data_IF_062644076488
#
_entry.id   IF_062644076488
#
_cell.length_a   1.000
_cell.length_b   1.000
_cell.length_c   1.000
_cell.angle_alpha   90.00
_cell.angle_beta   90.00
_cell.angle_gamma   90.00
#
_symmetry.space_group_name_H-M   'P 1'
#
loop_
_entity.id
_entity.type
_entity.pdbx_description
1 polymer ?
#
# COMPACT_ATOMS: atom_id res chain seq x y z
N UNK A 1 -3.27 -31.82 10.99
CA UNK A 1 -3.33 -30.87 9.85
C UNK A 1 -4.26 -31.78 8.87
N UNK A 2 -5.09 -30.89 8.05
CA UNK A 2 -6.30 -31.36 7.04
C UNK A 2 -4.53 -31.65 5.79
N UNK A 3 -5.37 -32.74 4.84
CA UNK A 3 -4.47 -32.77 3.56
C UNK A 3 -4.07 -31.39 2.81
N UNK A 4 -5.22 -30.80 3.00
CA UNK A 4 -5.59 -29.42 2.31
C UNK A 4 -4.81 -28.38 2.75
N UNK A 5 -4.16 -28.54 3.59
CA UNK A 5 -3.27 -27.27 4.76
C UNK A 5 -1.68 -27.82 4.70
N UNK A 6 -1.76 -28.79 4.53
CA UNK A 6 -0.16 -29.58 4.04
C UNK A 6 0.57 -28.99 2.43
N UNK A 7 -1.06 -29.10 1.20
CA UNK A 7 -0.08 -28.35 0.35
C UNK A 7 -0.39 -26.94 0.75
N UNK A 8 -1.13 -26.45 1.28
CA UNK A 8 -0.61 -24.74 1.18
C UNK A 8 0.54 -24.16 2.20
N UNK A 9 1.14 -25.44 2.94
CA UNK A 9 2.64 -25.18 3.76
C UNK A 9 3.65 -25.32 2.55
N UNK A 10 3.61 -26.11 1.85
CA UNK A 10 4.69 -26.92 0.83
C UNK A 10 4.58 -25.62 -0.03
N UNK A 11 3.24 -25.10 -0.93
CA UNK A 11 3.78 -23.82 -1.84
C UNK A 11 3.79 -22.80 -0.98
N UNK A 12 3.57 -22.37 0.28
CA UNK A 12 4.38 -21.50 1.15
C UNK A 12 5.96 -21.55 1.39
N UNK A 13 6.47 -22.67 1.44
CA UNK A 13 7.52 -22.73 1.72
C UNK A 13 8.47 -22.53 0.23
N UNK A 14 7.65 -23.35 -0.46
CA UNK A 14 8.30 -23.27 -2.34
C UNK A 14 8.65 -21.74 -2.51
N UNK A 15 7.43 -20.72 -1.89
CA UNK A 15 7.82 -19.41 -2.16
C UNK A 15 8.68 -19.01 -1.44
N UNK A 16 8.81 -19.01 0.23
CA UNK A 16 10.31 -18.71 0.28
C UNK A 16 11.41 -18.73 -0.02
N UNK A 17 11.48 -19.92 -0.82
CA UNK A 17 12.51 -20.71 -1.12
C UNK A 17 13.01 -19.75 -2.27
N UNK A 18 11.90 -19.60 -3.43
CA UNK A 18 11.79 -18.75 -4.50
C UNK A 18 11.72 -17.18 -4.36
N UNK A 19 11.70 -16.47 -3.20
CA UNK A 19 11.86 -15.10 -3.08
C UNK A 19 13.29 -14.78 -2.96
N UNK A 20 13.88 -15.80 -1.59
CA UNK A 20 15.31 -16.31 -0.86
C UNK A 20 16.12 -15.85 -2.39
N UNK A 21 15.87 -16.96 -3.26
CA UNK A 21 16.66 -16.92 -4.14
C UNK A 21 16.64 -15.71 -5.22
N UNK A 22 15.41 -15.31 -5.65
CA UNK A 22 15.26 -14.48 -6.41
C UNK A 22 16.00 -12.92 -5.92
N UNK A 23 15.92 -12.82 -4.00
CA UNK A 23 16.22 -11.73 -3.41
C UNK A 23 18.10 -11.83 -3.59
N UNK A 24 18.81 -13.01 -3.53
CA UNK A 24 20.17 -13.54 -3.74
C UNK A 24 20.45 -13.06 -5.10
N UNK A 25 19.75 -13.49 -6.11
CA UNK A 25 19.82 -13.29 -7.76
C UNK A 25 20.51 -12.17 -7.92
N UNK A 26 19.53 -10.80 -7.15
CA UNK A 26 19.22 -9.55 -7.62
C UNK A 26 19.69 -8.41 -6.79
N UNK A 27 21.12 -9.49 -5.66
CA UNK A 27 21.79 -8.31 -5.08
C UNK A 27 23.14 -7.79 -5.99
N UNK A 28 22.55 -6.71 -5.65
CA UNK A 28 24.24 -5.79 -6.78
C UNK A 28 25.11 -5.96 -5.92
N UNK A 29 26.08 -6.05 -6.77
CA UNK A 29 27.86 -6.10 -6.59
C UNK A 29 28.18 -5.24 -6.04
N UNK A 30 27.70 -4.05 -6.12
CA UNK A 30 28.13 -2.40 -5.03
C UNK A 30 26.28 -2.40 -4.43
N UNK A 31 26.79 -1.64 -3.48
CA UNK A 31 25.72 -1.30 -2.60
C UNK A 31 25.12 -0.16 -3.28
N UNK A 32 24.47 0.32 -4.40
CA UNK A 32 24.11 2.18 -4.61
C UNK A 32 23.61 2.71 -2.86
N UNK A 33 23.92 4.08 -2.53
CA UNK A 33 23.40 3.92 -1.74
C UNK A 33 22.31 5.59 -2.30
N UNK A 34 21.21 5.09 -2.93
CA UNK A 34 20.18 5.81 -3.37
C UNK A 34 19.12 6.36 -1.74
N UNK A 35 18.95 8.22 -2.38
CA UNK A 35 18.02 8.53 -1.68
C UNK A 35 16.85 8.28 -1.70
N UNK A 36 16.43 7.23 -1.25
CA UNK A 36 15.15 7.31 -1.20
C UNK A 36 14.00 7.11 0.34
N UNK A 37 13.34 7.21 0.13
CA UNK A 37 11.94 6.70 0.92
C UNK A 37 11.00 5.22 0.51
N UNK A 38 11.31 4.13 1.23
CA UNK A 38 11.03 2.64 0.87
C UNK A 38 9.61 2.79 1.75
N UNK A 39 8.36 3.05 0.99
CA UNK A 39 7.28 2.34 2.10
C UNK A 39 6.87 0.92 1.49
N UNK A 40 7.01 0.16 2.19
CA UNK A 40 6.49 -1.31 2.70
C UNK A 40 5.40 -1.72 2.82
N UNK A 41 4.94 -3.37 2.63
CA UNK A 41 4.49 -4.26 3.44
C UNK A 41 4.82 -5.50 3.55
N UNK A 42 4.77 -6.75 4.30
CA UNK A 42 4.67 -7.49 4.02
C UNK A 42 3.59 -8.82 3.61
N UNK A 43 2.41 -7.93 2.76
CA UNK A 43 1.19 -8.29 2.87
C UNK A 43 1.48 -8.24 0.43
N UNK A 44 0.77 -9.15 0.06
CA UNK A 44 0.90 -8.68 -1.70
C UNK A 44 0.23 -7.59 -1.96
N UNK A 45 -0.88 -7.55 -1.46
CA UNK A 45 -1.74 -6.89 -1.65
C UNK A 45 -2.52 -5.61 -0.69
N UNK A 46 -3.13 -4.77 -0.62
CA UNK A 46 -4.16 -4.11 0.71
C UNK A 46 -2.89 -3.94 1.68
N UNK A 47 -1.81 -3.44 1.61
CA UNK A 47 -0.94 -3.12 2.73
C UNK A 47 -1.00 -1.61 3.31
N UNK A 48 -1.93 -0.80 1.93
CA UNK A 48 -2.49 0.72 2.34
C UNK A 48 -0.51 1.55 2.19
N UNK A 49 0.29 1.38 1.38
CA UNK A 49 1.32 1.70 0.75
C UNK A 49 0.77 3.20 0.17
N UNK A 50 0.09 3.12 -1.11
CA UNK A 50 -0.25 4.33 -2.21
C UNK A 50 -1.08 5.51 -1.13
N UNK A 51 -1.71 4.98 -0.09
CA UNK A 51 -2.21 6.25 0.94
C UNK A 51 -0.81 6.97 1.41
N UNK A 52 -0.37 6.01 2.45
CA UNK A 52 1.04 6.78 3.24
C UNK A 52 2.12 7.38 2.38
N UNK A 53 2.39 6.52 1.02
CA UNK A 53 3.43 7.53 0.20
C UNK A 53 2.22 8.76 -0.33
N UNK A 54 1.02 8.73 -0.57
CA UNK A 54 0.25 10.24 -1.08
C UNK A 54 0.61 10.94 0.07
N UNK A 55 0.08 10.70 1.27
CA UNK A 55 0.01 11.48 2.43
C UNK A 55 1.77 11.99 2.64
N UNK A 56 2.98 11.42 2.57
CA UNK A 56 4.12 11.70 2.72
C UNK A 56 4.52 12.54 1.31
N UNK A 57 4.37 12.28 0.05
CA UNK A 57 4.07 13.25 -1.02
C UNK A 57 3.56 14.41 -1.13
N UNK A 58 2.86 14.86 0.04
CA UNK A 58 2.18 16.07 -0.18
C UNK A 58 3.03 16.64 1.07
N UNK A 59 3.59 16.20 2.11
CA UNK A 59 4.49 17.05 3.28
C UNK A 59 5.92 17.03 2.74
N UNK A 60 6.16 16.16 2.06
CA UNK A 60 7.99 16.44 1.32
C UNK A 60 7.61 16.65 -0.08
N UNK A 61 7.37 18.17 -0.59
CA UNK A 61 6.92 18.25 -1.59
C UNK A 61 8.02 18.56 -2.51
N UNK A 62 9.62 18.54 -2.08
CA UNK A 62 10.84 18.18 -3.05
C UNK A 62 11.32 17.16 -3.43
N UNK A 63 10.25 15.84 -2.52
CA UNK A 63 10.04 14.52 -2.97
C UNK A 63 9.91 13.83 -4.35
N UNK A 64 10.45 13.67 -5.23
CA UNK A 64 10.29 12.32 -6.04
C UNK A 64 8.89 11.75 -5.92
N UNK A 65 8.13 11.00 -6.80
CA UNK A 65 7.57 9.77 -6.17
C UNK A 65 7.48 8.60 -7.35
N UNK A 66 8.41 7.68 -6.64
CA UNK A 66 7.97 6.53 -7.27
C UNK A 66 7.72 5.23 -7.90
N UNK A 67 6.81 4.74 -8.60
CA UNK A 67 5.84 3.78 -8.21
C UNK A 67 5.99 2.56 -9.68
N UNK A 68 5.66 1.59 -9.37
CA UNK A 68 5.67 0.31 -10.49
C UNK A 68 4.34 0.50 -11.36
N UNK A 69 4.75 -0.20 -12.59
CA UNK A 69 3.70 0.06 -13.59
C UNK A 69 2.35 -0.40 -13.24
N UNK A 70 1.79 0.21 -12.24
CA UNK A 70 0.11 -0.63 -12.09
C UNK A 70 -0.77 0.37 -12.52
N UNK A 71 -1.51 0.31 -13.86
CA UNK A 71 -2.40 1.56 -13.92
C UNK A 71 -2.90 2.15 -13.22
N UNK A 72 -4.02 1.85 -12.06
CA UNK A 72 -4.80 2.15 -11.43
C UNK A 72 -4.14 3.52 -10.56
N UNK A 73 -3.16 2.85 -9.79
CA UNK A 73 -1.95 3.19 -8.66
C UNK A 73 -1.58 4.52 -9.84
N UNK A 74 -0.80 4.37 -11.01
CA UNK A 74 -0.14 5.43 -11.50
C UNK A 74 -0.87 6.52 -11.81
N UNK A 75 -2.44 5.93 -12.50
CA UNK A 75 -3.23 6.91 -12.51
C UNK A 75 -3.53 8.11 -11.34
N UNK A 76 -3.87 7.44 -10.07
CA UNK A 76 -4.12 8.66 -9.04
C UNK A 76 -3.07 8.85 -8.78
N UNK A 77 -1.48 8.32 -8.61
CA UNK A 77 -0.25 9.18 -8.00
C UNK A 77 -0.57 10.22 -9.28
N UNK A 78 -0.25 9.94 -10.46
CA UNK A 78 0.02 11.01 -11.51
C UNK A 78 -1.08 12.37 -11.60
N UNK A 79 -2.77 12.19 -11.39
CA UNK A 79 -3.47 12.87 -10.69
C UNK A 79 -3.35 13.91 -9.63
N UNK A 80 -2.42 13.21 -8.41
CA UNK A 80 -2.58 14.40 -7.64
C UNK A 80 -0.81 14.89 -7.41
N UNK A 81 0.11 14.38 -8.04
CA UNK A 81 1.42 14.95 -7.86
C UNK A 81 2.08 15.28 -9.23
N UNK A 82 1.41 15.25 -10.48
CA UNK A 82 1.76 15.51 -12.09
C UNK A 82 3.46 15.02 -12.20
N UNK A 83 4.11 15.75 -12.47
CA UNK A 83 5.29 15.55 -13.50
C UNK A 83 6.65 14.61 -12.22
N UNK A 84 6.16 14.62 -10.69
CA UNK A 84 6.95 14.30 -9.56
C UNK A 84 6.76 12.95 -9.82
N UNK A 85 5.97 11.97 -10.59
CA UNK A 85 5.51 10.95 -10.62
C UNK A 85 6.63 9.90 -12.17
N UNK A 86 7.17 9.32 -11.34
CA UNK A 86 8.48 8.31 -12.08
C UNK A 86 7.99 6.90 -11.86
N UNK A 87 7.64 6.56 -12.74
CA UNK A 87 7.14 4.92 -12.95
C UNK A 87 8.21 3.76 -13.99
N UNK A 88 8.39 3.07 -12.61
CA UNK A 88 9.59 2.48 -13.62
C UNK A 88 9.07 0.53 -12.99
N UNK A 89 9.77 -0.62 -13.94
CA UNK A 89 9.73 -1.65 -13.35
C UNK A 89 10.73 -1.87 -12.01
N UNK A 90 12.07 -0.77 -12.22
CA UNK A 90 13.07 -0.85 -11.26
C UNK A 90 13.55 0.41 -10.54
N UNK A 91 13.41 0.33 -9.15
CA UNK A 91 13.19 1.72 -8.69
C UNK A 91 14.43 2.21 -9.09
N UNK A 92 15.38 1.98 -9.04
CA UNK A 92 16.84 2.27 -9.42
C UNK A 92 16.98 3.29 -10.54
N UNK A 93 16.34 2.90 -11.84
CA UNK A 93 16.05 2.95 -12.97
C UNK A 93 14.65 4.53 -13.03
N UNK A 94 13.59 4.21 -12.12
CA UNK A 94 12.82 5.64 -11.66
C UNK A 94 13.36 6.73 -10.99
N UNK A 95 14.35 6.48 -10.44
CA UNK A 95 15.69 7.57 -9.57
C UNK A 95 16.27 8.19 -11.05
N UNK A 96 17.37 7.41 -11.30
CA UNK A 96 17.70 8.14 -12.13
C UNK A 96 17.30 9.18 -12.70
N UNK A 97 15.88 8.62 -13.64
CA UNK A 97 14.64 10.49 -14.22
C UNK A 97 14.66 10.96 -13.32
N UNK A 98 14.31 10.72 -11.92
CA UNK A 98 13.78 11.40 -10.73
C UNK A 98 14.86 12.68 -10.49
N UNK A 99 16.28 11.86 -10.42
CA UNK A 99 17.23 13.09 -9.96
C UNK A 99 17.70 13.56 -11.25
N UNK A 100 18.07 13.50 -12.23
CA UNK A 100 17.80 13.72 -13.91
C UNK A 100 16.97 15.34 -13.75
N UNK A 101 15.76 14.88 -12.93
CA UNK A 101 14.81 15.77 -13.34
C UNK A 101 15.09 17.18 -12.07
N UNK A 102 16.34 16.37 -11.72
CA UNK A 102 16.35 17.93 -10.16
C UNK A 102 15.61 17.22 -8.69
N UNK A 103 15.17 16.34 -8.48
CA UNK A 103 15.01 16.01 -7.12
C UNK A 103 15.87 15.19 -6.72
N UNK A 104 15.82 15.89 -4.94
CA UNK A 104 16.92 15.35 -4.35
C UNK A 104 16.83 14.38 -3.66
N UNK A 105 15.74 13.40 -2.96
CA UNK A 105 15.24 12.80 -2.93
C UNK A 105 13.95 11.78 -3.72
N UNK A 106 13.78 10.69 -3.38
CA UNK A 106 12.29 10.09 -3.81
C UNK A 106 11.42 9.06 -2.55
N UNK A 107 9.99 9.13 -2.86
CA UNK A 107 9.61 8.27 -2.10
C UNK A 107 8.66 7.11 -2.94
N UNK A 108 9.58 5.45 -2.36
CA UNK A 108 9.06 4.83 -3.25
C UNK A 108 7.51 4.24 -2.81
N UNK A 109 6.34 3.83 -3.52
CA UNK A 109 5.47 3.10 -3.44
C UNK A 109 5.61 1.26 -3.70
N UNK A 110 6.27 0.88 -2.31
CA UNK A 110 7.20 -0.17 -2.42
C UNK A 110 8.41 -0.09 -2.57
N UNK A 111 8.73 -1.50 -3.19
CA UNK A 111 10.85 -2.22 -2.92
C UNK A 111 11.24 -2.26 -1.54
N UNK A 112 10.25 -2.81 -0.77
CA UNK A 112 10.94 -3.19 0.84
C UNK A 112 11.60 -5.18 0.26
N UNK A 113 11.25 -5.73 -0.42
CA UNK A 113 11.77 -6.58 -0.84
C UNK A 113 12.46 -6.90 -1.80
N UNK A 114 12.99 -5.68 -2.47
CA UNK A 114 14.00 -5.02 -3.27
C UNK A 114 15.54 -5.01 -2.96
N UNK A 115 16.61 -5.74 -2.82
CA UNK A 115 17.95 -6.17 -2.09
C UNK A 115 18.93 -4.91 -2.65
N UNK A 116 18.37 -4.15 -3.87
CA UNK A 116 18.85 -3.20 -4.55
C UNK A 116 19.12 -2.19 -3.95
N UNK A 117 17.48 -1.75 -2.70
CA UNK A 117 17.08 -1.01 -2.06
C UNK A 117 18.03 -1.02 -0.84
N UNK A 118 19.03 -1.69 -0.41
CA UNK A 118 19.98 -1.72 1.01
C UNK A 118 19.82 -0.43 1.57
N UNK A 119 19.89 0.58 1.15
CA UNK A 119 20.72 1.70 1.62
C UNK A 119 19.47 2.97 1.92
N UNK A 120 18.43 2.35 1.40
CA UNK A 120 17.18 3.02 1.53
C UNK A 120 16.68 3.63 3.03
N UNK A 121 16.19 4.17 3.08
CA UNK A 121 15.05 4.59 4.65
C UNK A 121 13.67 3.91 4.36
N UNK A 122 13.55 2.38 5.10
CA UNK A 122 12.18 1.87 5.36
C UNK A 122 11.63 1.96 6.18
N UNK A 123 10.14 2.14 5.74
CA UNK A 123 9.61 1.97 6.34
C UNK A 123 8.32 1.00 6.24
N UNK A 124 7.66 0.36 7.14
CA UNK A 124 6.76 -1.01 6.99
C UNK A 124 5.77 -0.79 7.76
N UNK A 125 4.58 -0.91 6.98
CA UNK A 125 3.50 -0.58 7.39
C UNK A 125 2.61 -2.04 7.67
N UNK A 126 1.90 -2.52 9.29
CA UNK A 126 1.85 -3.25 9.71
C UNK A 126 0.67 -2.91 10.07
N UNK A 127 0.10 -3.90 9.29
CA UNK A 127 -2.23 -3.47 8.93
C UNK A 127 -2.89 -4.81 9.15
N UNK A 128 -2.35 -5.84 9.51
CA UNK A 128 -2.74 -7.05 9.60
C UNK A 128 -2.17 -7.77 11.25
N UNK A 129 -2.62 -8.35 11.28
CA UNK A 129 -1.81 -9.69 12.02
C UNK A 129 -1.16 -10.50 11.78
N UNK A 130 0.34 -10.90 12.04
CA UNK A 130 1.35 -11.55 11.38
C UNK A 130 0.81 -12.69 10.82
N UNK A 131 1.42 -13.44 9.83
CA UNK A 131 1.37 -14.84 9.62
C UNK A 131 1.69 -15.62 10.63
N UNK A 132 0.66 -16.79 10.92
CA UNK A 132 0.87 -17.89 11.63
C UNK A 132 1.45 -18.91 11.45
N UNK A 133 1.68 -19.32 9.68
CA UNK A 133 1.87 -20.09 9.40
C UNK A 133 2.45 -19.90 7.49
N UNK A 134 2.95 -21.17 7.07
CA UNK A 134 3.40 -21.40 5.98
C UNK A 134 2.22 -20.84 4.77
N UNK A 135 1.10 -21.56 5.48
CA UNK A 135 0.02 -21.46 4.52
C UNK A 135 -0.40 -19.84 4.07
N UNK A 136 0.04 -19.07 4.74
CA UNK A 136 -0.46 -17.88 4.82
C UNK A 136 0.12 -16.87 4.04
N UNK A 137 1.30 -17.77 3.56
CA UNK A 137 2.20 -17.12 2.65
C UNK A 137 1.77 -17.45 1.54
N UNK A 138 1.86 -16.39 -0.02
CA UNK A 138 1.37 -16.35 -1.26
C UNK A 138 2.74 -17.88 -1.93
N UNK A 139 1.75 -18.73 -2.92
CA UNK A 139 0.41 -17.73 -3.60
C UNK A 139 -0.59 -18.40 -2.27
N UNK A 140 -0.95 -19.02 -1.68
CA UNK A 140 -2.32 -19.49 -0.77
C UNK A 140 -2.88 -18.39 0.26
N UNK A 141 -1.63 -17.64 1.18
CA UNK A 141 -2.25 -16.16 1.70
C UNK A 141 -1.60 -15.21 1.07
N UNK A 142 -2.55 -14.25 1.97
CA UNK A 142 -2.07 -12.97 1.41
C UNK A 142 -0.61 -12.15 1.89
N UNK A 143 0.16 -12.96 2.47
CA UNK A 143 1.58 -12.66 2.90
C UNK A 143 2.68 -12.73 1.74
N UNK A 144 3.84 -11.62 1.70
CA UNK A 144 5.26 -12.07 0.63
C UNK A 144 6.11 -12.76 1.39
N UNK A 145 5.95 -12.44 2.97
CA UNK A 145 7.39 -12.46 3.53
C UNK A 145 6.73 -12.75 5.29
N UNK A 146 7.47 -13.84 5.66
CA UNK A 146 7.51 -13.73 7.60
C UNK A 146 7.88 -12.87 8.44
N UNK A 147 7.55 -12.73 9.51
CA UNK A 147 7.29 -12.11 10.43
C UNK A 147 9.05 -11.62 10.55
N UNK A 148 9.94 -12.02 10.37
CA UNK A 148 11.47 -11.76 10.58
C UNK A 148 11.58 -10.74 9.51
N UNK A 149 11.22 -10.68 8.75
CA UNK A 149 11.13 -9.58 7.47
C UNK A 149 11.04 -8.35 7.84
N UNK A 150 10.30 -8.01 9.07
CA UNK A 150 10.37 -6.81 9.61
C UNK A 150 11.82 -6.29 9.75
N UNK A 151 12.41 -7.11 10.88
CA UNK A 151 13.74 -6.83 11.15
C UNK A 151 14.60 -5.97 10.03
N UNK A 152 14.25 -5.37 8.78
CA UNK A 152 14.64 -4.66 7.84
C UNK A 152 14.26 -3.48 7.52
N UNK A 153 13.35 -3.57 8.45
CA UNK A 153 12.51 -1.34 8.46
C UNK A 153 13.24 -0.83 9.45
N UNK A 154 14.06 0.02 9.27
CA UNK A 154 14.58 1.43 9.91
C UNK A 154 13.00 1.77 11.05
N UNK A 155 12.07 1.78 10.51
CA UNK A 155 10.58 2.08 11.33
C UNK A 155 9.84 1.31 10.82
N UNK A 156 8.86 1.08 11.97
CA UNK A 156 7.25 -0.03 11.38
C UNK A 156 6.43 1.30 11.96
N UNK A 157 5.19 1.31 11.14
CA UNK A 157 4.19 1.86 11.14
C UNK A 157 3.02 0.85 11.51
N UNK A 158 1.95 0.90 12.59
CA UNK A 158 1.94 -0.18 12.86
C UNK A 158 -0.28 0.71 12.81
N UNK A 159 -0.88 -0.43 12.69
CA UNK A 159 -2.08 0.32 12.42
C UNK A 159 -2.65 0.24 13.96
N UNK A 160 -3.63 1.35 14.41
CA UNK A 160 -4.21 1.15 15.49
C UNK A 160 -4.97 0.37 15.75
N UNK A 161 -4.57 -0.56 17.16
CA UNK A 161 -5.67 -1.84 17.41
C UNK A 161 -4.84 -2.95 17.01
N UNK A 162 -3.42 -2.78 16.37
CA UNK A 162 -3.08 -4.05 16.04
C UNK A 162 -1.66 -3.90 16.88
N UNK A 163 -1.56 -5.36 17.19
CA UNK A 163 -0.13 -5.69 18.12
C UNK A 163 0.96 -5.73 17.57
N UNK A 164 2.10 -4.67 17.91
CA UNK A 164 3.16 -4.13 17.11
C UNK A 164 4.04 -5.54 16.93
N UNK A 165 5.12 -6.08 16.00
CA UNK A 165 5.78 -7.42 16.05
C UNK A 165 6.87 -7.09 16.98
N UNK A 166 7.01 -8.20 17.52
CA UNK A 166 8.09 -8.76 19.31
C UNK A 166 9.87 -8.18 18.23
N UNK A 167 10.86 -7.69 19.31
CA UNK A 167 11.38 -7.51 18.67
C UNK A 167 12.08 -6.24 18.05
N UNK A 168 10.70 -5.43 17.18
CA UNK A 168 10.81 -3.67 16.50
C UNK A 168 11.49 -2.92 17.46
N UNK A 169 12.55 -1.77 17.54
CA UNK A 169 13.11 -1.43 17.90
C UNK A 169 12.72 0.00 17.77
N UNK A 170 11.95 0.41 17.15
CA UNK A 170 10.84 1.73 16.58
C UNK A 170 9.87 1.49 15.72
N UNK A 171 8.62 2.07 16.49
CA UNK A 171 7.32 1.72 16.06
C UNK A 171 6.95 3.18 16.56
N UNK A 172 6.22 3.22 15.27
CA UNK A 172 4.83 4.50 15.49
C UNK A 172 3.82 4.19 14.82
N UNK A 173 2.36 4.62 15.07
CA UNK A 173 1.07 4.12 14.95
C UNK A 173 0.44 4.92 14.41
N UNK A 174 -0.38 4.78 13.16
CA UNK A 174 -1.29 5.45 12.42
C UNK A 174 -2.90 4.86 12.70
N UNK A 175 -3.16 5.34 11.83
CA UNK A 175 -5.06 5.04 12.22
C UNK A 175 -5.34 5.54 10.48
N UNK A 176 -6.68 5.16 10.01
CA UNK A 176 -7.69 5.27 9.09
C UNK A 176 -8.36 6.14 9.45
N UNK A 177 -8.12 7.51 9.05
CA UNK A 177 -9.39 8.61 8.69
C UNK A 177 -9.95 8.00 7.86
N UNK A 178 -11.45 7.96 8.39
CA UNK A 178 -12.40 7.38 6.96
C UNK A 178 -13.69 8.56 7.15
N UNK A 179 -14.09 8.92 6.32
CA UNK A 179 -15.02 9.88 5.59
C UNK A 179 -16.36 9.06 4.93
N UNK A 180 -17.53 9.53 5.09
CA UNK A 180 -18.48 9.35 4.50
C UNK A 180 -18.42 9.88 2.86
N UNK A 181 -19.20 9.05 1.96
CA UNK A 181 -19.35 10.13 0.73
C UNK A 181 -19.75 11.30 0.79
N UNK A 182 -19.33 12.75 0.06
CA UNK A 182 -20.25 13.65 0.17
C UNK A 182 -22.03 13.52 0.15
N UNK A 183 -22.79 13.86 0.92
CA UNK A 183 -24.04 13.69 1.28
C UNK A 183 -24.66 12.57 1.67
N UNK A 184 -24.14 11.79 2.11
CA UNK A 184 -24.16 10.17 2.05
C UNK A 184 -24.91 10.00 3.72
N UNK A 185 -26.24 9.36 3.80
CA UNK A 185 -26.76 9.66 5.48
C UNK A 185 -26.22 7.55 5.61
N UNK A 186 -26.38 7.93 6.77
CA UNK A 186 -26.01 6.21 7.51
C UNK A 186 -27.21 5.44 6.88
N UNK A 187 -27.01 4.10 6.64
CA UNK A 187 -27.99 3.29 6.16
C UNK A 187 -27.45 2.07 4.93
N UNK A 188 -28.50 1.84 4.24
CA UNK A 188 -28.12 0.34 3.43
C UNK A 188 -27.17 0.91 2.35
N UNK A 189 -26.14 0.11 1.84
CA UNK A 189 -25.43 0.49 0.61
C UNK A 189 -24.98 -0.55 -0.07
N UNK A 190 -24.26 -1.03 -1.66
CA UNK A 190 -24.13 -1.80 -2.18
C UNK A 190 -22.46 -1.58 -2.01
N UNK A 191 -21.62 -2.52 -2.22
CA UNK A 191 -20.22 -2.20 -2.04
C UNK A 191 -19.33 -2.37 -3.12
N UNK A 192 -18.52 -2.06 -3.73
CA UNK A 192 -17.95 -2.04 -5.13
C UNK A 192 -16.25 -1.90 -4.05
N UNK A 193 -15.77 -3.70 -3.99
CA UNK A 193 -14.62 -3.32 -3.62
C UNK A 193 -13.62 -4.00 -4.66
N UNK A 194 -12.08 -3.41 -5.15
CA UNK A 194 -11.74 -4.14 -5.87
C UNK A 194 -9.96 -3.78 -5.20
N UNK A 195 -9.83 -3.58 -4.21
CA UNK A 195 -8.79 -3.51 -3.29
C UNK A 195 -8.18 -4.70 -2.51
N UNK A 196 -6.96 -4.75 -2.30
CA UNK A 196 -6.24 -5.96 -1.55
C UNK A 196 -6.96 -6.21 -0.09
N UNK A 197 -7.81 -5.42 0.67
CA UNK A 197 -8.25 -5.67 1.86
C UNK A 197 -9.36 -5.22 1.71
N UNK A 198 -11.00 -5.72 1.61
CA UNK A 198 -12.40 -5.83 1.43
C UNK A 198 -12.72 -5.75 2.71
N UNK A 199 -12.25 -6.40 3.76
CA UNK A 199 -12.87 -6.54 4.92
C UNK A 199 -12.24 -5.12 5.63
N UNK A 200 -11.65 -4.94 5.57
CA UNK A 200 -10.89 -3.32 6.11
C UNK A 200 -11.94 -2.26 5.33
N UNK A 201 -12.74 -2.44 4.51
CA UNK A 201 -13.31 -1.51 3.66
C UNK A 201 -14.77 -1.93 4.38
N UNK A 202 -14.88 -3.05 4.46
CA UNK A 202 -16.93 -3.32 5.27
C UNK A 202 -16.44 -2.67 6.69
N UNK A 203 -15.63 -3.26 7.31
CA UNK A 203 -15.44 -2.60 8.95
C UNK A 203 -15.45 -1.29 9.13
N UNK A 204 -15.04 -0.24 8.09
CA UNK A 204 -15.09 0.96 8.04
C UNK A 204 -16.74 1.87 7.40
N UNK A 205 -17.04 0.87 7.08
CA UNK A 205 -18.68 1.56 6.62
C UNK A 205 -19.36 0.96 7.55
N UNK A 206 -19.33 -0.38 8.29
CA UNK A 206 -20.09 -0.41 9.35
C UNK A 206 -20.17 0.87 10.70
N UNK A 207 -18.42 1.34 10.68
CA UNK A 207 -18.32 2.68 11.58
C UNK A 207 -18.87 3.59 11.39
N UNK A 208 -19.50 4.07 10.23
CA UNK A 208 -20.28 4.95 9.56
C UNK A 208 -21.83 4.50 9.13
N UNK A 209 -22.12 3.71 10.22
CA UNK A 209 -23.61 3.31 10.70
C UNK A 209 -24.19 2.83 8.92
N UNK A 210 -23.66 2.50 7.83
CA UNK A 210 -24.24 2.04 7.01
C UNK A 210 -23.88 0.36 6.85
N UNK A 211 -25.19 0.02 7.05
CA UNK A 211 -25.32 -1.43 6.29
C UNK A 211 -25.05 -2.20 4.83
N UNK A 212 -24.25 -2.82 4.73
CA UNK A 212 -23.45 -3.58 2.86
C UNK A 212 -25.28 -4.78 3.06
N UNK A 213 -26.12 -4.40 2.10
CA UNK A 213 -26.81 -4.96 1.89
C UNK A 213 -26.97 -6.14 0.62
N UNK A 214 -25.32 -5.83 0.14
CA UNK A 214 -24.58 -6.69 -1.59
C UNK A 214 -23.79 -6.18 -1.74
N UNK A 215 -23.03 -6.89 -2.22
CA UNK A 215 -21.45 -6.57 -2.33
C UNK A 215 -21.42 -7.44 -3.95
N UNK A 216 -19.89 -6.67 -4.23
CA UNK A 216 -19.49 -6.66 -6.05
C UNK A 216 -17.89 -6.78 -5.03
N UNK A 217 -17.54 -8.27 -4.84
CA UNK A 217 -15.96 -7.52 -4.61
C UNK A 217 -15.07 -8.60 -6.01
N UNK A 218 -14.24 -7.70 -5.99
CA UNK A 218 -13.10 -8.66 -7.22
C UNK A 218 -11.66 -8.52 -6.31
N UNK A 219 -10.86 -9.38 -7.08
CA UNK A 219 -9.28 -9.08 -6.65
C UNK A 219 -9.29 -8.17 -6.85
N UNK A 220 -7.89 -7.48 -6.80
CA UNK A 220 -6.95 -6.81 -6.64
C UNK A 220 -6.32 -6.53 -8.18
N UNK A 221 -6.58 -5.32 -8.72
CA UNK A 221 -6.73 -4.72 -10.41
C UNK A 221 -7.33 -5.04 -11.06
N UNK A 222 -8.52 -6.11 -10.69
CA UNK A 222 -9.32 -6.60 -11.55
C UNK A 222 -10.66 -6.02 -11.87
N UNK A 223 -11.43 -6.22 -13.11
CA UNK A 223 -12.36 -5.13 -13.67
C UNK A 223 -13.83 -5.23 -12.83
N UNK A 224 -14.61 -4.34 -12.78
CA UNK A 224 -15.86 -5.07 -11.95
C UNK A 224 -16.41 -5.44 -13.05
N UNK A 225 -17.26 -6.38 -13.25
CA UNK A 225 -18.51 -6.87 -14.07
C UNK A 225 -20.01 -6.30 -14.49
N UNK A 226 -19.98 -5.47 -15.73
CA UNK A 226 -21.22 -4.74 -15.70
C UNK A 226 -22.66 -5.97 -15.33
N UNK A 227 -22.60 -6.77 -15.61
CA UNK A 227 -23.41 -7.93 -15.67
C UNK A 227 -23.67 -7.98 -13.74
N UNK A 228 -22.88 -8.15 -12.57
CA UNK A 228 -23.17 -8.56 -11.48
C UNK A 228 -23.57 -7.31 -11.07
N UNK A 229 -23.19 -6.10 -11.21
CA UNK A 229 -23.79 -4.25 -11.06
C UNK A 229 -24.75 -4.18 -11.53
N UNK A 230 -24.87 -4.54 -12.68
CA UNK A 230 -27.34 -4.20 -12.91
C UNK A 230 -27.79 -5.44 -12.57
N UNK A 231 -27.23 -6.62 -11.96
CA UNK A 231 -27.84 -7.66 -11.43
C UNK A 231 -28.39 -6.99 -9.93
N UNK A 232 -27.49 -6.52 -9.33
CA UNK A 232 -27.54 -6.19 -8.07
C UNK A 232 -27.87 -4.61 -7.43
N UNK A 233 -27.99 -3.83 -8.74
CA UNK A 233 -28.58 -2.56 -8.98
C UNK A 233 -30.17 -2.86 -9.18
N UNK A 234 -30.72 -4.14 -9.83
CA UNK A 234 -32.15 -4.44 -9.64
C UNK A 234 -32.49 -5.36 -8.61
N UNK A 235 -31.51 -5.85 -7.73
CA UNK A 235 -32.33 -6.84 -6.70
C UNK A 235 -32.45 -5.77 -5.48
N UNK A 236 -31.58 -4.22 -5.23
CA UNK A 236 -31.67 -3.50 -4.43
C UNK A 236 -31.85 -2.19 -5.32
N UNK A 237 -32.91 -1.48 -5.84
CA UNK A 237 -33.34 -0.26 -6.27
C UNK A 237 -33.09 0.51 -5.26
N UNK A 238 -32.52 1.77 -6.24
CA UNK A 238 -32.14 3.29 -5.02
C UNK A 238 -31.29 2.77 -3.71
N UNK A 239 -30.56 1.69 -4.12
CA UNK A 239 -29.51 1.88 -3.04
C UNK A 239 -28.45 2.08 -3.46
N UNK A 240 -27.42 3.21 -3.10
CA UNK A 240 -26.29 3.65 -3.62
C UNK A 240 -24.99 2.58 -3.58
N UNK A 241 -23.91 2.87 -4.41
CA UNK A 241 -22.76 2.10 -4.72
C UNK A 241 -21.93 2.42 -3.80
N UNK A 242 -21.16 2.25 -2.79
CA UNK A 242 -19.72 2.66 -2.80
C UNK A 242 -18.80 1.95 -2.77
N UNK A 243 -17.54 2.57 -2.63
CA UNK A 243 -15.84 2.19 -3.48
C UNK A 243 -15.04 2.85 -2.79
N UNK A 244 -14.00 2.75 -3.59
CA UNK A 244 -12.66 3.40 -2.84
C UNK A 244 -12.04 4.20 -4.46
N UNK A 245 -11.73 5.55 -3.64
CA UNK A 245 -10.94 6.08 -4.90
C UNK A 245 -10.05 5.04 -5.94
N UNK A 246 -9.36 3.97 -5.53
CA UNK A 246 -8.83 3.15 -6.09
C UNK A 246 -9.59 2.36 -7.22
N UNK A 247 -10.92 2.38 -6.63
CA UNK A 247 -12.05 1.50 -7.68
C UNK A 247 -12.79 2.31 -9.03
N UNK A 248 -12.58 3.44 -8.98
CA UNK A 248 -13.14 4.24 -9.79
C UNK A 248 -12.95 4.41 -10.87
N UNK A 249 -11.39 3.85 -11.46
CA UNK A 249 -10.59 4.01 -12.90
C UNK A 249 -11.54 2.28 -13.71
N UNK A 250 -12.15 1.59 -12.58
CA UNK A 250 -11.94 0.05 -13.44
C UNK A 250 -13.60 0.01 -13.26
N UNK A 251 -14.73 0.95 -12.79
CA UNK A 251 -15.99 1.48 -12.68
C UNK A 251 -16.39 1.28 -14.30
N UNK A 252 -17.44 0.66 -14.54
CA UNK A 252 -17.93 0.95 -15.85
C UNK A 252 -18.51 2.00 -15.85
N UNK A 253 -18.16 3.04 -17.06
CA UNK A 253 -19.18 4.53 -17.57
C UNK A 253 -20.38 4.06 -17.37
N UNK A 254 -21.16 2.96 -17.98
CA UNK A 254 -22.94 2.63 -17.65
C UNK A 254 -23.26 2.22 -16.60
N UNK A 255 -22.20 1.84 -15.53
CA UNK A 255 -22.90 1.49 -14.29
C UNK A 255 -23.43 2.98 -13.45
N UNK A 256 -24.23 2.47 -12.63
CA UNK A 256 -24.62 3.63 -11.86
C UNK A 256 -23.64 4.50 -11.12
N UNK A 257 -23.72 5.83 -10.37
CA UNK A 257 -22.67 6.24 -10.15
C UNK A 257 -22.39 5.58 -8.51
N UNK A 258 -20.62 5.21 -8.96
CA UNK A 258 -19.83 5.02 -7.78
C UNK A 258 -19.75 6.32 -6.57
N UNK A 259 -20.13 6.21 -5.60
CA UNK A 259 -19.68 7.06 -4.59
C UNK A 259 -18.35 6.81 -3.84
N UNK A 260 -17.12 7.64 -3.73
CA UNK A 260 -16.15 7.20 -2.87
C UNK A 260 -16.17 7.38 -1.56
N UNK A 261 -15.97 6.31 -0.93
CA UNK A 261 -15.31 6.30 0.99
C UNK A 261 -13.88 6.89 1.00
N UNK A 262 -14.19 8.22 1.32
CA UNK A 262 -12.57 8.61 1.40
C UNK A 262 -11.74 8.01 2.51
N UNK A 263 -10.75 7.33 2.49
CA UNK A 263 -9.81 7.00 3.74
C UNK A 263 -8.41 6.98 3.73
N UNK A 264 -8.01 8.06 4.46
CA UNK A 264 -6.84 8.76 4.68
C UNK A 264 -5.77 8.24 5.20
N UNK A 265 -4.91 7.61 5.18
CA UNK A 265 -3.67 7.48 5.97
C UNK A 265 -3.17 7.98 7.20
N UNK A 266 -3.33 8.38 8.19
CA UNK A 266 -2.50 9.07 9.09
C UNK A 266 -1.96 9.27 10.35
N UNK A 267 -0.67 9.38 10.08
CA UNK A 267 0.15 8.75 11.65
C UNK A 267 -0.38 9.80 12.36
N UNK A 268 0.22 9.38 13.78
CA UNK A 268 -0.63 9.26 15.28
C UNK A 268 0.09 11.03 15.59
N UNK A 269 1.77 10.70 15.14
CA UNK A 269 2.22 12.12 15.17
C UNK A 269 3.09 12.60 13.88
N UNK A 270 2.33 13.08 13.11
CA UNK A 270 2.84 13.68 12.07
C UNK A 270 4.48 14.30 12.07
N UNK A 271 4.40 15.32 13.12
CA UNK A 271 5.78 16.27 12.85
C UNK A 271 7.21 15.26 13.18
N UNK A 272 6.97 14.63 14.57
CA UNK A 272 7.64 13.30 14.85
C UNK A 272 8.62 12.12 13.86
N UNK A 273 7.27 11.72 12.69
CA UNK A 273 7.49 10.94 11.39
C UNK A 273 8.15 11.92 10.41
N UNK A 274 7.85 13.05 10.16
CA UNK A 274 8.41 13.78 9.47
C UNK A 274 10.18 14.26 9.63
N UNK A 275 10.04 14.61 11.06
CA UNK A 275 11.69 15.18 11.82
C UNK A 275 12.35 13.93 11.22
N UNK A 276 11.76 12.50 11.75
CA UNK A 276 12.67 11.78 11.57
C UNK A 276 13.09 10.85 10.32
N UNK A 277 11.90 11.27 9.41
CA UNK A 277 12.67 10.68 7.79
C UNK A 277 13.59 11.78 7.19
N UNK A 278 13.44 13.52 7.61
CA UNK A 278 14.58 13.82 6.97
C UNK A 278 15.84 13.73 7.92
N UNK A 279 15.72 13.30 9.15
CA UNK A 279 17.31 13.38 9.78
C UNK A 279 17.90 11.87 9.54
N UNK A 280 16.96 10.87 9.23
CA UNK A 280 17.45 9.79 8.53
C UNK A 280 18.15 9.97 6.86
N UNK A 281 17.44 11.14 6.55
CA UNK A 281 17.76 11.40 5.09
C UNK A 281 19.49 12.03 4.95
N UNK A 282 19.47 13.28 5.98
CA UNK A 282 19.95 13.39 6.09
C UNK A 282 21.91 13.29 6.80
N UNK A 283 21.11 12.11 7.66
CA UNK A 283 22.20 11.25 8.01
C UNK A 283 23.01 10.51 7.13
N UNK A 284 22.41 9.84 6.39
CA UNK A 284 22.68 8.37 5.34
C UNK A 284 23.15 9.17 4.36
N UNK A 285 22.47 10.72 3.72
CA UNK A 285 22.81 11.07 2.57
C UNK A 285 22.92 12.83 2.78
N UNK A 286 23.95 13.26 3.06
CA UNK A 286 24.32 14.64 3.67
C UNK A 286 24.48 15.46 2.42
N UNK A 287 25.02 14.94 1.27
CA UNK A 287 24.67 15.82 0.20
C UNK A 287 23.40 16.36 -0.34
N UNK A 288 22.24 15.66 0.42
CA UNK A 288 21.15 16.14 0.20
C UNK A 288 20.54 17.85 0.51
N UNK A 289 21.21 17.96 2.10
CA UNK A 289 21.60 18.90 2.73
C UNK A 289 22.59 19.89 2.64
N UNK A 290 23.24 20.08 1.71
CA UNK A 290 24.18 20.69 1.19
C UNK A 290 23.47 21.52 0.17
N UNK A 291 22.48 20.90 -0.59
CA UNK A 291 22.17 21.75 -2.17
C UNK A 291 20.92 22.82 -1.54
N UNK A 292 20.34 23.12 -0.76
CA UNK A 292 19.43 24.07 -0.20
C UNK A 292 19.92 25.18 0.91
N UNK A 293 20.70 26.17 -0.29
CA UNK A 293 21.24 27.60 0.25
C UNK A 293 21.37 27.60 -0.92
#
# INVERSE_FOLDING_TARGET
MSPANQWKSLFGLLWLAFSAFHRHWRRPTKVQNLPLVVIGSLRGGGGGKTPAVSWLAERLPEAAVLAHPTPDEELLLRKRFGNRVFVDRSFPQAWDRARNAGFPFAICDGGFQDPRLLGAVKLLLWNAPPPQSLSDLLPCGPFRELVLAAARADRILVCQGLPPPSGCATISDYHWDVRPPKGMAAGPCLLACGVGDPDGVRKDLEKLGCETVGEHVVGDHRPFSPRAIKRLSHAFPGIPWIGTAKDLPRWPVQAPELQILERDWVPQDPEALLGWIRQELSVRFPAITSGTG
#
